data_IF_189941722823
#
_entry.id   IF_189941722823
#
_cell.length_a   1.000
_cell.length_b   1.000
_cell.length_c   1.000
_cell.angle_alpha   90.00
_cell.angle_beta   90.00
_cell.angle_gamma   90.00
#
_symmetry.space_group_name_H-M   'P 1'
#
loop_
_entity.id
_entity.type
_entity.pdbx_description
1 polymer ?
#
# COMPACT_ATOMS: atom_id res chain seq x y z
N UNK A 1 -8.09 -12.03 -10.84
CA UNK A 1 -7.75 -12.45 -9.60
C UNK A 1 -8.42 -12.86 -8.51
N UNK A 2 -9.60 -12.38 -8.28
CA UNK A 2 -10.77 -12.97 -7.44
C UNK A 2 -11.03 -14.33 -7.42
N UNK A 3 -11.65 -14.77 -8.84
CA UNK A 3 -11.69 -15.87 -9.31
C UNK A 3 -10.75 -17.20 -9.06
N UNK A 4 -9.10 -16.82 -8.92
CA UNK A 4 -8.35 -17.81 -9.12
C UNK A 4 -7.85 -17.83 -7.38
N UNK A 5 -8.33 -17.00 -6.76
CA UNK A 5 -8.37 -16.61 -4.62
C UNK A 5 -8.99 -17.97 -4.30
N UNK A 6 -10.40 -17.88 -5.12
CA UNK A 6 -11.68 -19.06 -4.72
C UNK A 6 -11.88 -20.23 -5.01
N UNK A 7 -10.52 -19.97 -6.48
CA UNK A 7 -10.02 -21.92 -6.51
C UNK A 7 -9.04 -22.54 -6.15
N UNK A 8 -8.20 -21.49 -4.70
CA UNK A 8 -6.97 -21.86 -4.34
C UNK A 8 -5.65 -21.98 -5.29
N UNK A 9 -6.05 -21.05 -6.47
CA UNK A 9 -5.06 -21.58 -7.57
C UNK A 9 -3.84 -19.96 -7.00
N UNK A 10 -4.16 -19.04 -5.90
CA UNK A 10 -3.63 -17.67 -5.51
C UNK A 10 -4.02 -17.14 -4.30
N UNK A 11 -2.47 -17.17 -3.20
CA UNK A 11 -2.75 -16.29 -2.19
C UNK A 11 -4.18 -15.28 -2.05
N UNK A 12 -4.96 -15.27 -1.07
CA UNK A 12 -5.10 -13.61 -1.00
C UNK A 12 -3.98 -12.66 -0.98
N UNK A 13 -4.38 -11.56 -1.68
CA UNK A 13 -3.52 -10.17 -1.78
C UNK A 13 -3.87 -9.19 -0.93
N UNK A 14 -4.67 -9.46 -0.03
CA UNK A 14 -5.66 -8.11 1.03
C UNK A 14 -5.78 -9.30 2.41
N UNK A 15 -5.56 -8.50 3.08
CA UNK A 15 -5.66 -9.12 4.61
C UNK A 15 -6.85 -9.24 4.89
N UNK A 16 -7.70 -10.01 6.04
CA UNK A 16 -8.79 -10.21 6.12
C UNK A 16 -9.53 -9.08 7.00
N UNK A 17 -10.72 -8.91 6.91
CA UNK A 17 -11.61 -7.89 7.73
C UNK A 17 -11.26 -7.63 8.94
N UNK A 18 -10.44 -6.51 9.52
CA UNK A 18 -10.06 -6.40 10.81
C UNK A 18 -8.42 -6.43 11.57
N UNK A 19 -8.12 -6.61 10.20
CA UNK A 19 -6.45 -6.72 9.85
C UNK A 19 -5.77 -6.35 8.96
N UNK A 20 -6.54 -4.98 8.32
CA UNK A 20 -5.77 -3.75 7.58
C UNK A 20 -5.45 -2.97 8.14
N UNK A 21 -4.69 -2.05 8.03
CA UNK A 21 -4.55 -0.34 8.33
C UNK A 21 -5.10 0.63 7.52
N UNK A 22 -6.04 -0.15 6.50
CA UNK A 22 -6.82 0.42 6.04
C UNK A 22 -8.49 0.53 6.47
N UNK A 23 -8.35 -0.63 7.69
CA UNK A 23 -9.63 -0.81 8.18
C UNK A 23 -9.95 0.22 9.41
N UNK A 24 -8.46 1.29 9.84
CA UNK A 24 -8.56 1.89 10.75
C UNK A 24 -7.93 3.31 10.11
N UNK A 25 -8.20 3.74 8.86
CA UNK A 25 -7.75 4.79 8.75
C UNK A 25 -6.29 5.18 8.72
N UNK A 26 -5.35 4.13 8.94
CA UNK A 26 -4.04 4.33 8.30
C UNK A 26 -3.50 3.95 7.64
N UNK A 27 -3.67 3.59 6.80
CA UNK A 27 -3.57 3.64 5.39
C UNK A 27 -3.97 4.22 4.50
N UNK A 28 -3.21 4.31 3.31
CA UNK A 28 -3.46 4.99 1.44
C UNK A 28 -3.05 4.52 0.59
N UNK A 29 -3.48 4.36 -0.30
CA UNK A 29 -3.46 3.57 -2.08
C UNK A 29 -2.97 4.74 -2.58
N UNK A 30 -1.90 5.28 -3.02
CA UNK A 30 -1.59 6.36 -4.04
C UNK A 30 -2.10 5.49 -5.95
N UNK A 31 -2.43 6.46 -6.14
CA UNK A 31 -2.72 5.79 -8.11
C UNK A 31 -2.47 7.41 -9.04
N UNK A 32 -2.45 7.12 -10.04
CA UNK A 32 -2.61 8.06 -11.36
C UNK A 32 -3.38 7.03 -12.17
N UNK A 33 -4.64 6.82 -11.83
CA UNK A 33 -5.35 5.79 -12.71
C UNK A 33 -5.33 4.73 -12.65
N UNK A 34 -4.05 4.16 -12.68
CA UNK A 34 -3.79 2.99 -12.15
C UNK A 34 -3.09 2.63 -11.19
N UNK A 35 -2.46 1.19 -10.63
CA UNK A 35 -1.68 0.62 -9.90
C UNK A 35 -0.01 1.23 -10.08
N UNK A 36 0.17 1.76 -8.84
CA UNK A 36 1.85 2.37 -9.11
C UNK A 36 3.01 1.29 -9.09
N UNK A 37 3.59 1.59 -9.98
CA UNK A 37 5.15 0.68 -9.93
C UNK A 37 5.85 1.12 -9.03
N UNK A 38 6.87 0.71 -8.93
CA UNK A 38 8.28 1.33 -8.04
C UNK A 38 9.06 1.99 -8.83
N UNK A 39 8.87 2.14 -10.12
CA UNK A 39 10.11 2.67 -10.90
C UNK A 39 9.03 4.27 -11.66
N UNK A 40 7.39 4.14 -10.90
CA UNK A 40 6.72 5.27 -10.90
C UNK A 40 6.80 6.75 -10.58
N UNK A 41 7.12 7.76 -11.18
CA UNK A 41 7.18 9.08 -10.43
C UNK A 41 6.52 8.99 -9.23
N UNK A 42 5.51 8.77 -8.77
CA UNK A 42 4.86 9.47 -7.30
C UNK A 42 5.53 8.46 -6.58
N UNK A 43 5.60 6.96 -6.51
CA UNK A 43 6.63 6.23 -5.59
C UNK A 43 7.56 6.82 -5.38
N UNK A 44 8.84 7.24 -6.58
CA UNK A 44 9.83 7.87 -6.60
C UNK A 44 9.88 8.90 -5.41
N UNK A 45 8.85 9.87 -5.89
CA UNK A 45 8.33 11.01 -4.57
C UNK A 45 8.05 10.51 -3.17
N UNK A 46 6.74 9.66 -2.96
CA UNK A 46 6.86 9.07 -1.96
C UNK A 46 8.41 8.86 -1.23
N UNK A 47 8.88 7.92 -1.74
CA UNK A 47 10.08 7.35 -0.96
C UNK A 47 11.34 8.68 -0.87
N UNK A 48 10.94 10.11 -1.62
CA UNK A 48 11.93 10.61 -1.04
C UNK A 48 11.40 11.47 -0.07
N UNK A 49 9.88 11.68 0.07
CA UNK A 49 9.76 12.85 0.74
C UNK A 49 8.53 12.09 1.87
N UNK A 50 7.70 11.19 1.90
CA UNK A 50 6.60 10.57 2.96
C UNK A 50 6.96 10.45 4.01
N UNK A 51 8.08 9.70 4.45
CA UNK A 51 9.12 9.97 5.77
C UNK A 51 8.93 11.02 6.52
N UNK A 52 9.11 12.38 6.07
CA UNK A 52 9.06 13.45 6.10
C UNK A 52 7.75 14.18 6.71
N UNK A 53 6.31 13.22 6.51
CA UNK A 53 5.04 13.62 6.68
C UNK A 53 4.68 12.35 7.46
N UNK A 54 5.61 11.75 8.29
CA UNK A 54 4.85 10.16 8.93
C UNK A 54 3.98 9.06 8.08
N UNK A 55 4.94 9.38 6.77
CA UNK A 55 3.87 7.99 5.69
C UNK A 55 5.19 6.72 5.22
N UNK A 56 4.97 5.24 5.50
CA UNK A 56 6.00 4.78 5.42
C UNK A 56 5.71 3.21 4.35
N UNK A 57 6.47 3.13 3.42
CA UNK A 57 6.07 1.84 2.35
C UNK A 57 5.86 0.84 3.14
N UNK A 58 5.47 -0.14 2.45
CA UNK A 58 5.52 -2.00 2.62
C UNK A 58 6.28 -2.51 1.79
N UNK A 59 7.02 -3.36 1.72
CA UNK A 59 8.06 -3.76 0.15
C UNK A 59 7.27 -4.48 -0.47
N UNK A 60 5.91 -4.81 -1.01
CA UNK A 60 5.32 -5.69 -2.32
C UNK A 60 4.62 -5.14 -2.38
N UNK A 61 4.02 -3.76 -2.24
CA UNK A 61 3.19 -2.66 -3.11
C UNK A 61 3.41 -1.26 -2.99
N UNK A 62 3.63 -1.18 -4.23
CA UNK A 62 4.71 0.09 -4.60
C UNK A 62 2.97 1.48 -3.74
N UNK A 63 2.17 1.08 -4.07
CA UNK A 63 1.26 2.09 -4.05
C UNK A 63 0.40 2.34 -2.13
N UNK A 64 0.72 1.39 -1.31
CA UNK A 64 0.63 0.98 -0.58
C UNK A 64 1.22 1.96 0.74
N UNK A 65 1.20 3.22 1.59
CA UNK A 65 1.93 3.83 2.65
C UNK A 65 0.89 3.76 3.84
N UNK A 66 1.58 3.80 4.54
CA UNK A 66 1.20 3.41 6.28
C UNK A 66 1.71 4.61 7.25
N UNK A 67 0.59 5.83 8.02
CA UNK A 67 0.69 6.90 8.23
C UNK A 67 1.31 6.26 10.03
N UNK A 68 2.13 6.52 10.57
CA UNK A 68 2.90 5.82 11.32
C UNK A 68 3.08 7.15 12.82
N UNK A 69 2.99 7.87 12.05
CA UNK A 69 3.12 9.65 13.09
C UNK A 69 4.33 10.54 12.45
N UNK A 70 4.80 11.65 12.46
CA UNK A 70 6.01 12.38 12.44
C UNK A 70 6.59 12.19 13.62
N UNK A 71 7.81 11.62 12.76
CA UNK A 71 9.15 11.64 14.20
C UNK A 71 9.43 9.88 14.19
N UNK A 72 8.49 9.42 13.74
CA UNK A 72 8.61 7.43 14.20
C UNK A 72 10.26 6.70 13.91
#
# INVERSE_FOLDING_TARGET
>A
AYQKFLRGEKHANVLPPGRSEHGVGLAVDITNGHIIGHEDPEHAWMRANGVAFGWYPISNESWHWEFRGIGA
#
